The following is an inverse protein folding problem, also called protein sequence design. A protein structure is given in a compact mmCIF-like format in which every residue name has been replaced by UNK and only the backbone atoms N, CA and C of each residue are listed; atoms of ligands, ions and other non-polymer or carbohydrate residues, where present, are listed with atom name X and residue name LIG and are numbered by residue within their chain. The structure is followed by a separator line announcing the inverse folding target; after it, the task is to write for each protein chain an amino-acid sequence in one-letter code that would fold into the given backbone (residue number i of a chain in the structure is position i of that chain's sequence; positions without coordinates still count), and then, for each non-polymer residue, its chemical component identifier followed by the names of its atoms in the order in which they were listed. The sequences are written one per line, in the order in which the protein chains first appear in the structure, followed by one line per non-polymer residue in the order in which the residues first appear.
data_IF_268474260520
#
_entry.id   IF_268474260520
#
_cell.length_a   1.000
_cell.length_b   1.000
_cell.length_c   1.000
_cell.angle_alpha   90.00
_cell.angle_beta   90.00
_cell.angle_gamma   90.00
#
_symmetry.space_group_name_H-M   'P 1'
#
loop_
_entity.id
_entity.type
_entity.pdbx_description
1 polymer ?
#
# COMPACT_ATOMS: atom_id res chain seq x y z
N UNK A 1 -6.24 -0.44 11.08
CA UNK A 1 -6.52 -1.14 11.79
C UNK A 1 -6.43 -2.77 11.05
N UNK A 2 -7.14 -2.96 10.21
CA UNK A 2 -6.94 -4.25 10.01
C UNK A 2 -5.49 -4.87 9.09
N UNK A 3 -4.92 -3.83 8.69
CA UNK A 3 -3.87 -4.12 8.04
C UNK A 3 -2.78 -4.41 9.60
N UNK A 4 -2.89 -4.15 10.36
CA UNK A 4 -2.25 -3.73 11.67
C UNK A 4 -1.98 -5.10 12.24
N UNK A 5 -3.73 -5.44 12.33
CA UNK A 5 -4.11 -6.57 13.02
C UNK A 5 -3.55 -8.02 11.96
N UNK A 6 -3.65 -8.05 10.65
CA UNK A 6 -3.07 -9.53 9.94
C UNK A 6 -1.48 -8.99 10.16
N UNK A 7 -1.07 -8.12 10.16
CA UNK A 7 0.73 -7.94 9.95
C UNK A 7 0.81 -8.89 11.56
N UNK A 8 0.19 -8.49 12.57
CA UNK A 8 0.59 -8.93 13.59
C UNK A 8 0.33 -10.23 14.17
N UNK A 9 -1.38 -10.92 13.10
CA UNK A 9 -1.30 -11.92 13.08
C UNK A 9 -0.32 -13.28 12.67
N UNK A 10 0.26 -12.54 11.32
CA UNK A 10 1.06 -13.51 10.84
C UNK A 10 2.08 -13.97 11.88
N UNK A 11 2.63 -12.85 13.26
CA UNK A 11 3.42 -13.51 14.34
C UNK A 11 2.58 -14.67 14.92
N UNK A 12 3.28 -15.78 14.98
CA UNK A 12 2.95 -17.55 15.61
C UNK A 12 1.99 -17.09 16.89
N UNK A 13 2.95 -16.37 17.88
CA UNK A 13 2.21 -16.11 19.19
C UNK A 13 1.12 -15.11 18.91
N UNK A 14 1.01 -14.37 18.10
CA UNK A 14 -0.32 -13.10 17.82
C UNK A 14 -1.51 -13.23 16.89
N UNK A 15 -1.65 -14.40 16.42
CA UNK A 15 -2.32 -15.06 15.79
C UNK A 15 -3.96 -14.31 15.83
N UNK A 16 -4.32 -14.58 17.34
CA UNK A 16 -5.49 -13.57 18.08
C UNK A 16 -5.73 -12.37 17.02
N UNK A 17 -4.85 -11.83 16.68
CA UNK A 17 -5.01 -10.07 16.26
C UNK A 17 -5.39 -10.25 14.77
N UNK A 18 -5.49 -11.76 14.27
CA UNK A 18 -5.59 -11.37 12.79
C UNK A 18 -7.23 -11.69 13.33
N UNK A 19 -8.12 -12.31 14.34
CA UNK A 19 -9.21 -11.77 14.57
C UNK A 19 -10.18 -11.03 14.48
N UNK A 20 -10.71 -10.25 13.66
CA UNK A 20 -11.86 -9.06 13.59
C UNK A 20 -12.77 -9.06 14.36
N UNK A 21 -13.18 -10.23 15.00
CA UNK A 21 -14.43 -10.36 16.17
C UNK A 21 -13.34 -10.26 17.29
N UNK A 22 -12.49 -10.16 17.73
CA UNK A 22 -11.99 -9.90 18.87
C UNK A 22 -11.35 -8.63 19.50
N UNK A 23 -12.18 -8.20 20.17
CA UNK A 23 -12.35 -6.66 20.60
C UNK A 23 -11.16 -6.43 21.30
N UNK A 24 -10.46 -6.70 22.40
CA UNK A 24 -9.01 -6.57 22.78
C UNK A 24 -8.22 -6.27 21.80
N UNK A 25 -7.95 -7.05 20.64
CA UNK A 25 -6.80 -6.77 19.61
C UNK A 25 -7.40 -5.79 18.65
N UNK A 26 -9.09 -5.75 18.31
CA UNK A 26 -9.34 -4.24 17.62
C UNK A 26 -9.04 -2.98 18.56
N UNK A 27 -8.98 -3.26 19.60
CA UNK A 27 -8.88 -1.45 20.89
C UNK A 27 -7.07 -1.56 20.68
N UNK A 28 -6.73 -2.60 20.83
CA UNK A 28 -4.60 -2.38 20.77
C UNK A 28 -4.32 -1.83 19.14
N UNK A 29 -4.53 -3.08 18.38
CA UNK A 29 -4.64 -2.38 16.88
C UNK A 29 -5.20 -0.68 16.51
N UNK A 30 -6.10 -0.59 17.11
CA UNK A 30 -6.30 0.99 16.68
C UNK A 30 -6.11 2.12 17.64
N UNK A 31 -5.32 1.80 18.72
CA UNK A 31 -4.37 2.47 20.30
C UNK A 31 -2.99 2.79 19.02
N UNK A 32 -2.45 1.79 18.30
CA UNK A 32 -1.04 1.43 18.28
C UNK A 32 -1.31 2.15 16.85
N UNK A 33 -2.18 2.10 16.01
CA UNK A 33 -2.45 3.21 14.39
C UNK A 33 -3.03 4.91 14.61
N UNK A 34 -3.33 4.82 15.52
CA UNK A 34 -3.77 6.40 16.26
C UNK A 34 -2.44 6.62 17.35
N UNK A 35 -1.93 6.23 17.54
CA UNK A 35 -0.70 6.69 18.28
C UNK A 35 0.86 6.92 17.17
N UNK A 36 0.61 6.10 16.44
CA UNK A 36 1.94 6.12 15.48
C UNK A 36 1.27 7.02 14.42
N UNK A 37 -0.40 7.68 13.99
CA UNK A 37 -0.91 8.67 13.45
C UNK A 37 -0.73 9.91 13.75
N UNK A 38 -0.62 9.66 14.92
CA UNK A 38 -0.77 11.30 16.39
C UNK A 38 0.44 11.23 16.85
N UNK A 39 1.20 10.43 16.92
CA UNK A 39 2.57 11.08 17.00
C UNK A 39 3.78 11.44 15.70
N UNK A 40 3.22 11.12 14.63
CA UNK A 40 3.82 11.43 13.47
C UNK A 40 3.27 13.18 13.27
N UNK A 41 1.90 13.16 13.20
CA UNK A 41 1.14 14.76 13.43
C UNK A 41 1.76 15.69 14.63
N UNK A 42 2.20 15.40 15.80
CA UNK A 42 2.25 16.10 16.88
C UNK A 42 3.90 16.37 16.61
N UNK A 43 4.94 15.50 16.12
CA UNK A 43 6.30 15.97 15.95
C UNK A 43 6.19 17.13 14.51
N UNK A 44 5.01 16.65 13.21
CA UNK A 44 5.08 17.86 12.41
C UNK A 44 4.60 19.56 13.16
N UNK A 45 3.55 19.09 14.18
CA UNK A 45 2.79 20.68 14.39
C UNK A 45 4.17 21.08 15.60
N UNK A 46 4.77 20.21 16.43
CA UNK A 46 5.93 20.45 17.47
C UNK A 46 7.13 21.18 17.01
N UNK A 47 7.43 21.11 15.64
CA UNK A 47 8.79 21.59 14.60
C UNK A 47 8.20 23.16 14.49
N UNK A 48 9.31 24.01 15.49
CA UNK A 48 9.46 25.13 14.74
C UNK A 48 9.94 25.40 13.73
N UNK A 49 10.24 24.70 12.59
CA UNK A 49 11.13 25.13 11.41
C UNK A 49 9.92 24.91 10.31
N UNK A 50 8.72 24.62 10.88
CA UNK A 50 7.37 23.91 10.08
C UNK A 50 7.58 22.68 9.58
N UNK A 51 7.77 21.74 10.72
CA UNK A 51 7.32 20.19 10.81
C UNK A 51 6.42 19.88 9.72
N UNK A 52 5.31 20.55 9.23
CA UNK A 52 4.51 20.15 7.76
C UNK A 52 5.39 20.06 6.51
N UNK A 53 6.13 21.25 6.73
CA UNK A 53 6.99 21.41 5.11
C UNK A 53 8.25 19.94 5.60
N UNK A 54 8.39 19.17 6.51
CA UNK A 54 9.28 18.21 6.42
C UNK A 54 8.16 16.95 6.35
N UNK A 55 6.84 16.93 6.91
CA UNK A 55 5.98 15.96 5.97
C UNK A 55 6.13 15.70 5.04
N UNK A 56 5.26 17.05 4.46
CA UNK A 56 5.07 16.59 2.56
C UNK A 56 5.38 16.19 1.94
N UNK A 57 6.67 15.99 1.67
CA UNK A 57 7.72 14.75 1.05
C UNK A 57 7.35 13.12 1.37
N UNK A 58 6.95 13.36 2.54
CA UNK A 58 6.88 11.77 2.88
C UNK A 58 5.46 11.12 2.92
N UNK A 59 5.10 12.28 2.83
CA UNK A 59 3.20 11.77 2.34
C UNK A 59 3.28 12.09 0.69
N UNK A 60 4.03 12.65 -0.12
CA UNK A 60 4.26 12.32 -1.57
C UNK A 60 4.58 10.90 -1.56
N UNK A 61 5.68 10.55 -1.21
CA UNK A 61 6.43 9.48 -1.13
C UNK A 61 5.50 8.05 -0.97
N UNK A 62 5.19 7.98 -0.01
CA UNK A 62 4.15 7.32 0.34
C UNK A 62 2.99 6.97 -0.40
N UNK A 63 2.15 8.17 -0.85
CA UNK A 63 0.82 8.25 -1.85
C UNK A 63 2.08 7.66 -3.07
N UNK A 64 2.67 8.15 -3.88
CA UNK A 64 3.19 7.61 -5.05
C UNK A 64 3.87 5.92 -4.73
N UNK A 65 4.09 5.49 -3.54
CA UNK A 65 4.38 4.16 -2.89
C UNK A 65 2.82 2.93 -3.18
N UNK A 66 1.90 4.06 -2.85
CA UNK A 66 0.75 3.25 -3.34
C UNK A 66 0.36 3.26 -4.71
N UNK A 67 0.41 4.35 -5.51
CA UNK A 67 0.23 4.25 -6.81
C UNK A 67 0.48 3.24 -7.45
N UNK A 68 1.98 2.94 -7.24
CA UNK A 68 2.60 2.22 -7.82
C UNK A 68 2.58 0.62 -6.85
N UNK A 69 2.27 0.24 -6.08
CA UNK A 69 2.17 -0.72 -5.72
C UNK A 69 0.47 -1.25 -6.23
N UNK A 70 -0.38 -0.39 -6.49
CA UNK A 70 -1.83 -0.53 -6.72
C UNK A 70 -1.49 -0.90 -8.90
N UNK A 71 -0.81 -0.34 -9.31
CA UNK A 71 -0.32 -0.33 -10.93
C UNK A 71 0.24 -1.86 -11.01
N UNK A 72 1.14 -2.28 -9.82
CA UNK A 72 2.11 -3.35 -10.19
C UNK A 72 1.22 -4.71 -9.86
N UNK A 73 -0.36 -3.94 -8.87
CA UNK A 73 -1.19 -5.08 -8.77
C UNK A 73 -2.17 -5.29 -9.87
N UNK A 74 -2.60 -4.17 -10.66
CA UNK A 74 -3.38 -3.85 -11.90
C UNK A 74 -2.78 -4.96 -12.79
N UNK A 75 -1.53 -4.46 -13.10
CA UNK A 75 -0.60 -5.18 -14.14
C UNK A 75 -0.66 -6.77 -14.39
N UNK A 76 -0.47 -7.49 -12.75
CA UNK A 76 -0.24 -8.74 -12.74
C UNK A 76 -2.24 -8.96 -12.97
N UNK A 77 -2.98 -8.34 -12.59
CA UNK A 77 -4.05 -9.15 -12.66
C UNK A 77 -4.59 -9.27 -14.19
N UNK A 78 -3.97 -8.15 -15.12
CA UNK A 78 -4.44 -8.21 -16.28
C UNK A 78 -3.40 -8.86 -17.10
N UNK A 79 -2.51 -9.36 -16.70
CA UNK A 79 -1.66 -10.68 -17.09
C UNK A 79 -2.07 -12.15 -16.86
N UNK A 80 -2.42 -12.14 -15.69
CA UNK A 80 -3.13 -13.01 -15.25
C UNK A 80 -4.67 -13.51 -16.08
N UNK A 81 -5.23 -12.93 -16.22
CA UNK A 81 -6.70 -12.65 -16.87
C UNK A 81 -6.42 -12.69 -18.70
N UNK A 82 -5.19 -13.03 -18.86
CA UNK A 82 -4.69 -13.11 -20.24
C UNK A 82 -5.22 -11.69 -21.37
N UNK A 83 -5.31 -10.50 -20.89
CA UNK A 83 -5.43 -9.51 -21.72
C UNK A 83 -4.47 -9.00 -22.47
N UNK A 84 -3.19 -9.44 -22.57
CA UNK A 84 -1.79 -9.50 -22.87
C UNK A 84 -1.87 -7.66 -23.99
N UNK A 85 -2.60 -7.52 -24.87
CA UNK A 85 -2.90 -6.37 -25.67
C UNK A 85 -3.40 -5.38 -24.72
N UNK A 86 -3.93 -5.38 -23.55
CA UNK A 86 -4.02 -4.34 -23.00
C UNK A 86 -3.34 -3.97 -21.74
N UNK A 87 -2.02 -4.53 -21.49
CA UNK A 87 -1.08 -4.71 -20.87
C UNK A 87 -0.62 -3.20 -20.51
N UNK A 88 -0.03 -2.88 -21.75
CA UNK A 88 0.35 -1.49 -21.77
C UNK A 88 -0.76 -0.68 -21.09
N UNK A 89 -1.76 -0.32 -20.80
CA UNK A 89 -2.57 0.42 -20.27
C UNK A 89 -1.82 0.89 -18.43
N UNK A 90 -1.78 -0.42 -17.70
CA UNK A 90 -1.22 0.07 -16.56
C UNK A 90 0.06 -0.14 -16.12
N UNK A 91 0.89 -0.75 -17.18
CA UNK A 91 2.48 -0.17 -17.53
C UNK A 91 2.81 0.69 -17.79
N UNK A 92 2.50 1.49 -18.75
CA UNK A 92 2.59 2.94 -19.02
C UNK A 92 3.05 4.13 -18.08
N UNK A 93 1.76 4.09 -16.79
CA UNK A 93 1.90 5.34 -15.59
C UNK A 93 2.56 5.04 -14.59
N UNK A 94 3.03 2.90 -14.92
CA UNK A 94 3.76 2.45 -13.43
C UNK A 94 5.11 2.70 -13.77
N UNK A 95 5.42 2.49 -15.19
CA UNK A 95 6.77 2.88 -15.63
C UNK A 95 7.39 4.85 -15.21
N UNK A 96 6.57 5.22 -15.60
CA UNK A 96 6.23 6.94 -15.37
C UNK A 96 6.14 6.97 -13.97
N UNK A 97 5.50 6.62 -12.57
CA UNK A 97 5.39 6.57 -11.39
C UNK A 97 6.82 6.27 -11.02
N UNK A 98 7.25 5.04 -11.34
CA UNK A 98 8.23 4.21 -10.73
C UNK A 98 9.65 5.32 -11.03
N UNK A 99 9.78 6.02 -12.41
CA UNK A 99 10.59 6.94 -12.49
C UNK A 99 11.08 7.98 -11.79
N UNK A 100 9.47 8.66 -11.84
CA UNK A 100 9.77 9.93 -11.05
C UNK A 100 9.43 10.30 -9.71
N UNK A 101 9.44 8.70 -9.08
CA UNK A 101 9.76 8.45 -7.17
C UNK A 101 10.88 8.08 -7.31
N UNK A 102 11.57 6.88 -7.78
CA UNK A 102 13.06 6.47 -7.31
C UNK A 102 13.73 7.65 -8.02
N UNK A 103 13.88 8.90 -8.94
CA UNK A 103 14.33 9.76 -9.22
C UNK A 103 14.17 10.93 -7.94
N UNK A 104 13.30 11.36 -7.91
CA UNK A 104 12.87 12.01 -6.28
C UNK A 104 13.71 11.32 -5.18
N UNK A 105 13.42 10.22 -4.73
CA UNK A 105 13.54 9.63 -3.68
C UNK A 105 15.19 9.41 -3.34
N UNK A 106 15.80 9.17 -4.60
CA UNK A 106 17.41 8.82 -4.87
C UNK A 106 17.91 10.28 -4.88
N UNK A 107 17.67 11.64 -4.92
CA UNK A 107 17.82 12.82 -4.74
C UNK A 107 17.51 13.25 -3.42
N UNK A 108 16.41 12.48 -2.70
CA UNK A 108 16.42 13.08 -1.41
C UNK A 108 17.15 11.83 -0.49
N UNK A 109 17.92 10.99 -0.51
CA UNK A 109 18.66 10.08 -0.19
C UNK A 109 20.56 10.30 0.05
N UNK A 110 20.24 10.72 -1.05
CA UNK A 110 22.46 11.21 -2.14
C UNK A 110 22.06 12.13 -2.62
N UNK A 111 21.38 13.21 -2.85
CA UNK A 111 21.55 14.37 -3.69
C UNK A 111 22.07 15.55 -2.52
N UNK A 112 22.61 16.41 -2.77
CA UNK A 112 23.14 17.72 -2.23
C UNK A 112 22.63 18.41 -1.31
N UNK A 113 21.06 18.18 -0.68
CA UNK A 113 20.01 18.31 -0.18
C UNK A 113 19.48 17.07 0.39
N UNK A 114 20.03 16.13 0.73
CA UNK A 114 19.21 14.95 1.03
C UNK A 114 19.27 15.27 2.50
N UNK A 115 18.19 14.68 3.12
CA UNK A 115 17.96 14.08 4.18
C UNK A 115 19.05 14.13 5.60
N UNK A 116 20.19 13.13 4.94
CA UNK A 116 21.26 13.16 5.69
C UNK A 116 22.24 13.90 5.69
N UNK A 117 22.91 14.98 4.23
CA UNK A 117 23.33 15.89 4.39
C UNK A 117 23.09 16.99 5.23
N UNK A 118 21.76 17.15 5.50
CA UNK A 118 20.62 18.43 5.89
C UNK A 118 21.09 17.95 7.82
N UNK A 119 20.88 16.25 7.65
CA UNK A 119 20.98 16.35 9.20
C UNK A 119 22.32 16.59 9.86
N UNK A 120 23.35 16.16 9.09
CA UNK A 120 24.91 16.40 9.35
C UNK A 120 25.41 17.76 9.53
N UNK A 121 24.62 18.73 8.56
CA UNK A 121 24.46 20.41 8.63
C UNK A 121 24.28 20.41 10.43
N UNK A 122 22.60 19.82 10.41
CA UNK A 122 22.07 20.42 12.37
C UNK A 122 23.27 19.92 13.25
N UNK A 123 23.98 18.76 12.69
CA UNK A 123 24.85 18.34 13.97
C UNK A 123 25.89 19.04 14.21
N UNK A 124 26.27 19.54 13.16
CA UNK A 124 27.78 20.34 13.08
C UNK A 124 27.06 21.72 13.76
N UNK A 125 25.94 22.39 13.07
CA UNK A 125 25.73 23.33 14.30
C UNK A 125 25.48 23.30 15.73
N UNK A 126 24.94 22.28 15.88
CA UNK A 126 24.98 21.36 17.73
C UNK A 126 26.06 21.69 18.49
N UNK A 127 27.11 21.04 17.47
CA UNK A 127 28.49 20.87 18.61
C UNK A 127 29.31 21.74 18.31
N UNK A 128 29.09 22.80 17.22
CA UNK A 128 29.88 24.36 17.56
C UNK A 128 29.76 25.03 18.43
N UNK A 129 28.62 24.47 19.18
CA UNK A 129 28.04 24.68 20.55
C UNK A 129 27.64 26.25 20.57
N UNK A 130 27.23 26.83 19.28
CA UNK A 130 26.73 28.55 19.47
C UNK A 130 25.53 28.41 19.55
N UNK A 131 24.75 27.55 19.54
CA UNK A 131 23.18 27.90 19.91
C UNK A 131 22.89 27.32 21.26
N UNK A 132 22.35 28.17 21.63
CA UNK A 132 21.78 27.96 22.88
C UNK A 132 19.76 28.50 23.15
N UNK A 133 19.46 27.78 23.98
CA UNK A 133 17.90 28.07 24.40
C UNK A 133 17.06 27.39 23.12
N UNK A 134 16.00 27.96 22.69
CA UNK A 134 14.97 27.50 21.84
C UNK A 134 15.52 27.26 20.30
N UNK A 135 16.60 27.99 19.99
CA UNK A 135 17.39 27.87 18.84
C UNK A 135 18.44 26.14 18.66
N UNK A 136 18.48 25.66 20.16
CA UNK A 136 19.13 24.08 20.38
C UNK A 136 18.35 23.27 20.25
N UNK A 137 17.25 23.54 21.06
CA UNK A 137 15.82 22.74 21.09
C UNK A 137 15.29 22.30 19.30
N UNK A 138 15.57 23.39 18.95
CA UNK A 138 14.66 23.52 17.13
C UNK A 138 15.96 22.56 16.31
N UNK A 139 16.90 22.98 16.64
CA UNK A 139 18.02 22.21 15.72
C UNK A 139 18.32 20.96 15.72
N UNK A 140 17.63 20.38 17.50
CA UNK A 140 17.56 19.09 18.11
C UNK A 140 16.41 18.03 17.20
N UNK A 141 15.26 18.71 17.20
CA UNK A 141 14.03 18.61 16.40
C UNK A 141 14.20 18.19 14.95
N UNK A 142 14.97 19.18 14.58
CA UNK A 142 15.08 19.00 13.12
C UNK A 142 16.28 17.85 12.71
N UNK A 143 16.52 18.03 13.24
CA UNK A 143 18.20 16.69 13.38
C UNK A 143 17.61 15.45 13.54
N UNK A 144 16.33 15.17 14.48
CA UNK A 144 15.75 14.14 14.36
C UNK A 144 15.21 13.74 13.55
N UNK A 145 14.02 14.75 12.84
CA UNK A 145 13.16 14.70 11.63
C UNK A 145 14.02 14.45 11.13
N UNK A 146 15.11 14.80 10.30
CA UNK A 146 16.11 14.52 9.30
C UNK A 146 16.47 13.40 9.39
N UNK A 147 16.89 12.76 10.21
CA UNK A 147 17.04 11.30 10.29
C UNK A 147 15.79 10.34 9.91
N UNK A 148 15.08 10.80 10.78
CA UNK A 148 13.40 9.95 10.74
C UNK A 148 13.02 9.92 9.00
N UNK A 149 13.23 11.19 8.12
CA UNK A 149 12.91 11.09 7.43
C UNK A 149 13.37 10.66 6.48
N UNK A 150 15.10 10.59 6.89
CA UNK A 150 16.00 9.83 5.41
C UNK A 150 15.50 8.61 5.70
N UNK A 151 15.28 7.62 7.21
CA UNK A 151 15.14 6.54 7.11
C UNK A 151 13.73 5.71 6.46
N UNK A 152 12.94 6.60 6.28
CA UNK A 152 11.45 6.21 5.98
C UNK A 152 11.81 6.33 4.63
N UNK A 153 12.56 7.09 3.82
CA UNK A 153 12.53 7.35 2.49
C UNK A 153 13.15 6.08 2.11
N UNK A 154 14.62 5.65 2.13
CA UNK A 154 15.38 4.47 2.29
C UNK A 154 14.24 3.08 1.99
N UNK A 155 13.78 3.06 3.33
CA UNK A 155 12.32 2.21 3.40
C UNK A 155 11.47 2.12 2.47
N UNK A 156 10.99 3.41 2.24
CA UNK A 156 9.96 3.69 1.24
C UNK A 156 10.09 3.33 -0.38
N UNK A 157 11.85 3.09 -0.39
CA UNK A 157 12.30 3.40 -1.70
C UNK A 157 12.73 1.54 -2.38
N UNK A 158 13.32 1.04 -0.96
CA UNK A 158 13.26 -0.86 -0.60
C UNK A 158 12.22 -1.07 -1.11
N UNK A 159 10.92 -0.84 -0.31
CA UNK A 159 9.42 -1.19 -0.74
C UNK A 159 9.33 -1.41 -1.82
N UNK A 160 9.18 -0.48 -2.48
CA UNK A 160 9.02 0.06 -3.81
C UNK A 160 9.90 -0.96 -4.53
N UNK A 161 11.21 -0.90 -4.64
CA UNK A 161 11.91 -2.03 -5.70
C UNK A 161 11.70 -3.40 -5.09
N UNK A 162 10.87 -3.55 -3.98
CA UNK A 162 10.65 -5.18 -4.05
C UNK A 162 9.29 -5.44 -4.40
N UNK A 163 8.56 -4.68 -4.67
CA UNK A 163 7.13 -4.63 -5.02
C UNK A 163 7.32 -4.68 -6.97
N UNK A 164 7.75 -3.67 -7.56
CA UNK A 164 7.83 -4.11 -8.55
C UNK A 164 8.58 -5.32 -8.98
N UNK A 165 9.95 -5.44 -8.45
CA UNK A 165 10.40 -6.44 -8.67
C UNK A 165 10.01 -7.70 -8.26
N UNK A 166 8.40 -8.29 -7.32
CA UNK A 166 7.86 -9.58 -7.79
C UNK A 166 6.74 -9.25 -8.13
N UNK A 167 6.13 -7.65 -8.82
CA UNK A 167 5.25 -7.90 -10.03
C UNK A 167 5.57 -8.49 -11.47
N UNK A 168 7.24 -7.97 -11.61
CA UNK A 168 7.62 -8.84 -13.05
C UNK A 168 7.94 -10.12 -12.90
N UNK A 169 8.52 -10.39 -11.55
CA UNK A 169 8.65 -12.01 -11.82
C UNK A 169 7.32 -13.07 -11.67
N UNK A 170 6.31 -12.31 -11.10
CA UNK A 170 4.96 -12.63 -11.01
C UNK A 170 4.60 -12.89 -12.69
N UNK A 171 4.36 -11.52 -13.19
CA UNK A 171 4.43 -11.61 -15.11
C UNK A 171 4.73 -12.61 -15.90
N UNK A 172 6.09 -12.09 -15.53
CA UNK A 172 6.94 -13.37 -16.23
C UNK A 172 7.04 -14.52 -16.14
N UNK A 173 6.61 -15.06 -14.92
CA UNK A 173 6.22 -16.81 -14.89
C UNK A 173 5.03 -17.15 -15.47
N UNK A 174 3.74 -16.82 -15.27
CA UNK A 174 2.67 -15.94 -15.99
C UNK A 174 2.55 -16.47 -17.64
N UNK A 175 3.99 -15.27 -17.83
CA UNK A 175 3.84 -15.58 -19.37
C UNK A 175 4.50 -16.89 -19.73
N UNK A 176 5.91 -17.40 -19.12
CA UNK A 176 6.02 -18.34 -19.84
C UNK A 176 5.20 -19.39 -19.16
N UNK A 177 4.52 -20.05 -18.12
CA UNK A 177 3.67 -21.07 -17.95
C UNK A 177 2.78 -21.03 -19.13
N UNK A 178 2.72 -20.16 -19.71
CA UNK A 178 1.80 -19.93 -20.96
C UNK A 178 0.63 -20.28 -20.64
N UNK A 179 -0.32 -20.48 -19.58
CA UNK A 179 -1.34 -20.28 -19.10
C UNK A 179 -2.19 -19.15 -19.03
N UNK A 180 -2.68 -18.72 -20.21
CA UNK A 180 -3.20 -17.68 -20.91
C UNK A 180 -4.81 -18.00 -20.70
N UNK A 181 -5.02 -17.84 -19.49
CA UNK A 181 -6.54 -17.74 -19.18
C UNK A 181 -7.06 -18.75 -18.53
N UNK A 182 -6.20 -19.30 -17.85
CA UNK A 182 -6.94 -20.59 -17.01
C UNK A 182 -6.27 -20.40 -15.86
N UNK A 183 -7.33 -20.55 -14.86
CA UNK A 183 -7.17 -20.68 -13.06
C UNK A 183 -6.75 -19.20 -12.46
N UNK A 184 -7.60 -18.36 -12.49
CA UNK A 184 -8.06 -17.81 -11.66
C UNK A 184 -8.23 -18.64 -10.26
N UNK A 185 -8.07 -18.48 -9.62
CA UNK A 185 -9.06 -18.91 -8.07
C UNK A 185 -10.28 -18.88 -8.54
N UNK A 186 -11.18 -19.78 -8.53
CA UNK A 186 -12.46 -20.36 -8.70
C UNK A 186 -13.03 -19.01 -7.75
N UNK A 187 -13.97 -18.42 -8.48
CA UNK A 187 -14.18 -17.10 -8.32
C UNK A 187 -15.53 -17.57 -7.11
N UNK A 188 -15.78 -17.33 -5.66
CA UNK A 188 -16.51 -17.54 -4.80
C UNK A 188 -17.71 -17.01 -5.80
N UNK A 189 -18.72 -18.30 -5.87
CA UNK A 189 -20.22 -17.79 -6.43
C UNK A 189 -20.65 -16.32 -5.70
N UNK A 190 -20.99 -15.86 -6.71
CA UNK A 190 -21.52 -14.22 -6.12
C UNK A 190 -22.66 -14.92 -5.13
N UNK A 191 -22.74 -13.94 -3.58
CA UNK A 191 -23.70 -14.50 -2.70
C UNK A 191 -24.45 -12.99 -2.64
N UNK A 192 -25.46 -12.65 -3.18
CA UNK A 192 -26.50 -12.01 -3.48
C UNK A 192 -26.38 -11.07 -2.16
N UNK A 193 -26.18 -10.15 -2.05
CA UNK A 193 -26.16 -9.38 -0.54
C UNK A 193 -27.79 -8.92 -0.18
N UNK A 194 -28.38 -9.38 0.34
CA UNK A 194 -30.04 -9.07 0.83
C UNK A 194 -29.79 -8.00 1.74
N UNK A 195 -28.41 -7.00 2.36
CA UNK A 195 -28.64 -6.27 3.55
C UNK A 195 -28.68 -4.70 3.16
N UNK A 196 -27.97 -4.65 1.55
CA UNK A 196 -27.42 -3.36 1.00
C UNK A 196 -28.06 -2.80 -0.16
N UNK A 197 -28.11 -3.25 -1.24
CA UNK A 197 -29.03 -3.28 -2.41
C UNK A 197 -29.70 -4.27 -3.15
N UNK A 198 -30.91 -4.44 -2.78
CA UNK A 198 -31.44 -5.87 -3.96
C UNK A 198 -31.39 -4.77 -5.28
N UNK A 199 -30.45 -6.08 -5.92
CA UNK A 199 -30.62 -6.23 -7.48
C UNK A 199 -31.44 -5.32 -7.81
N UNK A 200 -32.91 -5.57 -7.34
CA UNK A 200 -33.96 -4.48 -8.21
C UNK A 200 -33.86 -3.39 -8.09
N UNK A 201 -33.19 -2.69 -7.25
CA UNK A 201 -33.26 -1.30 -7.19
C UNK A 201 -32.08 -0.76 -7.98
N UNK A 202 -30.78 -0.99 -8.51
CA UNK A 202 -29.90 -0.56 -9.23
C UNK A 202 -29.58 -1.49 -10.61
N UNK A 203 -29.76 -2.49 -10.66
CA UNK A 203 -29.66 -3.59 -11.57
C UNK A 203 -30.70 -3.21 -12.80
N UNK A 204 -29.67 -2.53 -13.86
CA UNK A 204 -30.32 -2.45 -15.36
C UNK A 204 -31.08 -3.67 -15.59
N UNK A 205 -32.14 -3.86 -16.89
CA UNK A 205 -32.87 -4.99 -17.28
C UNK A 205 -31.95 -5.74 -18.25
N UNK A 206 -30.66 -5.69 -18.66
CA UNK A 206 -29.31 -6.10 -19.05
C UNK A 206 -28.42 -7.10 -18.20
N UNK A 207 -28.42 -6.36 -16.77
CA UNK A 207 -27.74 -7.01 -15.95
C UNK A 207 -28.63 -8.31 -15.28
N UNK A 208 -29.88 -8.25 -15.07
CA UNK A 208 -31.21 -8.64 -14.44
C UNK A 208 -31.08 -10.20 -15.17
N UNK A 209 -30.82 -10.20 -16.56
CA UNK A 209 -30.81 -11.02 -17.66
C UNK A 209 -29.56 -11.77 -17.40
N UNK A 210 -28.11 -11.07 -17.52
CA UNK A 210 -27.35 -11.69 -17.54
C UNK A 210 -27.33 -12.61 -15.90
N UNK A 211 -27.85 -12.05 -14.47
CA UNK A 211 -28.06 -12.25 -13.33
C UNK A 211 -28.65 -13.92 -13.57
N UNK A 212 -29.76 -14.22 -14.19
CA UNK A 212 -30.91 -15.13 -14.42
C UNK A 212 -30.01 -16.46 -15.08
N UNK A 213 -29.25 -15.73 -16.31
CA UNK A 213 -28.48 -16.52 -16.88
C UNK A 213 -27.45 -17.02 -16.04
N UNK A 214 -26.52 -16.70 -15.12
CA UNK A 214 -25.56 -17.03 -14.55
C UNK A 214 -26.23 -17.77 -13.24
N UNK A 215 -27.29 -17.73 -13.04
CA UNK A 215 -27.68 -18.30 -11.39
C UNK A 215 -28.26 -19.79 -11.92
N UNK A 216 -29.25 -19.67 -13.16
CA UNK A 216 -29.50 -21.16 -13.76
C UNK A 216 -28.33 -21.96 -13.45
N UNK A 217 -27.78 -21.65 -14.62
CA UNK A 217 -26.58 -22.23 -14.95
C UNK A 217 -25.56 -22.33 -13.88
N UNK A 218 -25.04 -21.66 -12.78
CA UNK A 218 -24.91 -22.52 -11.22
C UNK A 218 -25.74 -23.54 -10.93
N UNK A 219 -27.21 -23.25 -10.70
CA UNK A 219 -27.66 -24.00 -10.16
C UNK A 219 -27.83 -25.79 -11.03
N UNK A 220 -27.60 -25.74 -12.11
CA UNK A 220 -26.99 -26.52 -13.39
C UNK A 220 -26.07 -27.41 -12.84
N UNK A 221 -24.97 -26.79 -12.84
CA UNK A 221 -23.94 -27.28 -12.42
C UNK A 221 -23.73 -28.03 -10.73
N UNK A 222 -24.43 -27.00 -9.90
CA UNK A 222 -24.45 -27.61 -8.38
C UNK A 222 -24.98 -28.74 -8.33
N UNK A 223 -26.65 -28.76 -9.75
CA UNK A 223 -27.36 -30.09 -9.42
C UNK A 223 -26.64 -31.39 -10.33
N UNK A 224 -26.14 -30.88 -11.20
CA UNK A 224 -25.04 -32.00 -11.44
C UNK A 224 -23.66 -32.33 -11.43
N UNK A 225 -22.63 -31.93 -10.63
CA UNK A 225 -22.10 -32.00 -9.51
C UNK A 225 -22.35 -33.31 -8.14
N UNK A 226 -23.32 -32.70 -7.88
CA UNK A 226 -24.55 -33.53 -6.76
C UNK A 226 -24.66 -34.97 -7.44
N UNK A 227 -25.33 -34.84 -8.29
CA UNK A 227 -25.69 -36.27 -9.54
C UNK A 227 -24.79 -37.07 -9.55
N UNK A 228 -23.37 -36.48 -9.58
CA UNK A 228 -21.86 -37.40 -9.96
C UNK A 228 -21.34 -37.71 -8.68
N UNK A 229 -21.43 -37.30 -7.77
CA UNK A 229 -20.82 -37.86 -6.47
C UNK A 229 -21.78 -39.17 -5.57
#
# INVERSE_FOLDING_TARGET
RYQIGEMLGNVRKLKKFADPTWKPGNIITTLIATALWGGLLWMGVSDANGGINAMVPIFGISNQLLAAACFVLITVCVAKMSYWKHLWIPVVPLVWDIAVTFTADFQKIFGPLSYFTTASKYQAQIDSGELTGEALTNAKAALSNAYLDGVLSVFFLVMMGVFVVVGIVVVARTFAAGKYGAETTSEEPFVESQWFAPSSLVATALEKKVQREYSAKLHELVWNGQAAA
#
